data_IF_837162866906
#
_entry.id   IF_837162866906
#
_cell.length_a   1.000
_cell.length_b   1.000
_cell.length_c   1.000
_cell.angle_alpha   90.00
_cell.angle_beta   90.00
_cell.angle_gamma   90.00
#
_symmetry.space_group_name_H-M   'P 1'
#
loop_
_entity.id
_entity.type
_entity.pdbx_description
1 polymer ?
#
# COMPACT_ATOMS: atom_id res chain seq x y z
N UNK A 1 21.14 14.08 -28.84
CA UNK A 1 21.02 12.55 -28.20
C UNK A 1 21.10 12.17 -26.44
N UNK A 2 19.56 12.44 -26.34
CA UNK A 2 18.96 12.19 -25.09
C UNK A 2 19.43 10.70 -24.54
N UNK A 3 20.52 10.65 -24.23
CA UNK A 3 20.78 9.20 -23.45
C UNK A 3 19.58 9.06 -21.94
N UNK A 4 18.34 8.86 -22.23
CA UNK A 4 17.41 8.64 -21.29
C UNK A 4 18.49 7.91 -19.87
N UNK A 5 19.51 8.86 -19.28
CA UNK A 5 19.87 7.62 -17.96
C UNK A 5 19.60 7.61 -17.03
N UNK A 6 18.99 5.88 -17.40
CA UNK A 6 18.27 5.18 -16.15
C UNK A 6 18.63 6.08 -14.66
N UNK A 7 18.34 6.41 -13.70
CA UNK A 7 18.62 7.16 -12.57
C UNK A 7 18.48 5.86 -11.56
N UNK A 8 19.47 5.81 -10.93
CA UNK A 8 19.44 4.94 -9.51
C UNK A 8 18.60 5.28 -8.35
N UNK A 9 17.99 4.44 -7.97
CA UNK A 9 16.94 4.36 -6.38
C UNK A 9 18.26 4.98 -5.36
N UNK A 10 19.63 4.54 -5.61
CA UNK A 10 20.93 4.78 -4.10
C UNK A 10 21.29 6.02 -4.30
N UNK A 11 20.92 6.63 -5.52
CA UNK A 11 21.35 7.84 -6.39
C UNK A 11 20.36 8.84 -5.97
N UNK A 12 19.08 8.10 -6.07
CA UNK A 12 18.00 9.13 -5.52
C UNK A 12 17.88 9.67 -4.33
N UNK A 13 17.89 8.27 -3.08
CA UNK A 13 17.76 8.71 -1.96
C UNK A 13 18.68 8.99 -1.07
N UNK A 14 20.16 9.30 -1.65
CA UNK A 14 21.28 9.42 -1.52
C UNK A 14 20.90 11.38 -1.20
N UNK A 15 20.63 12.17 -2.34
CA UNK A 15 21.03 13.35 -3.36
C UNK A 15 19.29 14.23 -2.74
N UNK A 16 18.26 13.00 -2.66
CA UNK A 16 16.74 13.80 -2.78
C UNK A 16 16.67 14.48 -1.18
N UNK A 17 16.13 15.49 -1.01
CA UNK A 17 14.86 16.05 0.28
C UNK A 17 13.75 15.32 -0.14
N UNK A 18 12.99 14.92 1.64
CA UNK A 18 12.14 14.48 1.61
C UNK A 18 10.90 15.64 1.05
N UNK A 19 9.87 14.71 0.26
CA UNK A 19 9.30 15.67 -0.25
C UNK A 19 9.08 15.65 -2.03
N UNK A 20 10.74 15.32 -2.32
CA UNK A 20 10.84 15.02 -3.95
C UNK A 20 10.36 13.81 -4.35
N UNK A 21 9.96 14.01 -5.90
CA UNK A 21 9.67 12.95 -6.28
C UNK A 21 10.79 12.80 -7.67
N UNK A 22 10.64 11.45 -7.85
CA UNK A 22 11.81 11.30 -9.02
C UNK A 22 11.67 9.66 -9.46
N UNK A 23 11.95 9.71 -11.06
CA UNK A 23 11.85 8.53 -11.54
C UNK A 23 12.83 7.76 -11.40
N UNK A 24 12.28 6.66 -11.59
CA UNK A 24 13.17 5.22 -11.29
C UNK A 24 13.00 4.05 -11.82
N UNK A 25 14.06 3.10 -12.52
CA UNK A 25 14.04 2.10 -13.27
C UNK A 25 13.95 0.94 -11.90
N UNK A 26 12.96 0.00 -12.10
CA UNK A 26 12.66 -1.38 -10.99
C UNK A 26 12.29 -2.15 -11.99
N UNK A 27 12.74 -3.69 -11.47
CA UNK A 27 11.85 -4.92 -11.65
C UNK A 27 11.18 -5.03 -10.28
N UNK A 28 9.59 -5.73 -10.62
CA UNK A 28 8.92 -5.86 -9.25
C UNK A 28 9.91 -7.26 -8.64
N UNK A 29 9.79 -7.23 -7.72
CA UNK A 29 10.16 -8.72 -6.67
C UNK A 29 9.15 -9.43 -6.22
N UNK A 30 8.57 -8.67 -5.26
CA UNK A 30 7.08 -8.82 -4.00
C UNK A 30 6.49 -8.06 -4.10
N UNK A 31 4.78 -7.97 -3.74
CA UNK A 31 4.17 -7.42 -2.95
C UNK A 31 3.96 -8.06 -1.66
N UNK A 32 3.98 -7.01 -0.68
CA UNK A 32 4.09 -7.81 0.89
C UNK A 32 2.64 -7.12 1.60
N UNK A 33 1.99 -7.45 2.85
CA UNK A 33 1.28 -6.89 3.39
C UNK A 33 2.41 -6.14 4.65
N UNK A 34 1.61 -4.84 4.93
CA UNK A 34 2.74 -4.41 6.18
C UNK A 34 2.63 -5.35 7.43
N UNK A 35 1.87 -6.11 7.87
CA UNK A 35 1.49 -6.36 8.71
C UNK A 35 2.04 -7.59 9.48
N UNK A 36 2.75 -8.14 8.63
CA UNK A 36 3.58 -9.20 8.57
C UNK A 36 3.20 -10.79 9.70
N UNK A 37 2.06 -10.39 10.39
CA UNK A 37 0.77 -11.48 11.00
C UNK A 37 0.04 -12.20 9.96
N UNK A 38 -0.11 -13.80 10.24
CA UNK A 38 -0.97 -14.37 9.38
C UNK A 38 -2.08 -14.15 9.94
N UNK A 39 -2.88 -14.06 8.92
CA UNK A 39 -4.20 -13.74 8.62
C UNK A 39 -5.03 -14.64 9.35
N UNK A 40 -5.79 -14.23 10.31
CA UNK A 40 -6.81 -14.83 11.10
C UNK A 40 -7.55 -16.05 10.47
N UNK A 41 -8.14 -15.39 9.47
CA UNK A 41 -9.39 -16.61 7.97
C UNK A 41 -8.15 -17.40 7.52
N UNK A 42 -7.14 -16.92 6.80
CA UNK A 42 -6.61 -17.80 5.78
C UNK A 42 -5.38 -18.84 6.63
N UNK A 43 -4.65 -18.45 7.89
CA UNK A 43 -3.47 -18.87 8.27
C UNK A 43 -1.97 -18.92 7.74
N UNK A 44 -2.44 -17.70 6.71
CA UNK A 44 -1.57 -17.16 5.36
C UNK A 44 -0.79 -15.91 5.92
N UNK A 45 0.41 -15.41 5.62
CA UNK A 45 0.72 -14.33 5.96
C UNK A 45 0.88 -13.18 4.64
N UNK A 46 0.32 -13.39 4.02
CA UNK A 46 -0.04 -12.64 3.07
C UNK A 46 -1.09 -13.15 1.98
N UNK A 47 -2.50 -13.17 2.90
CA UNK A 47 -3.32 -13.22 2.49
C UNK A 47 -4.09 -11.71 2.03
N UNK A 48 -4.77 -11.51 0.63
CA UNK A 48 -5.69 -9.93 0.69
C UNK A 48 -6.48 -9.57 1.37
N UNK A 49 -6.99 -10.47 2.04
CA UNK A 49 -7.72 -9.57 3.59
C UNK A 49 -6.83 -9.04 4.49
N UNK A 50 -5.78 -8.75 4.63
CA UNK A 50 -4.57 -7.80 5.77
C UNK A 50 -4.14 -6.70 4.82
N UNK A 51 -4.78 -6.44 3.47
CA UNK A 51 -4.45 -5.29 2.48
C UNK A 51 -5.02 -3.86 3.13
N UNK A 52 -6.07 -4.01 3.57
CA UNK A 52 -7.48 -3.18 3.86
C UNK A 52 -7.06 -2.87 5.27
N UNK A 53 -6.50 -1.61 5.77
CA UNK A 53 -6.25 -1.43 7.29
C UNK A 53 -7.81 -0.24 7.11
N UNK A 54 -7.86 0.44 8.27
CA UNK A 54 -8.82 1.35 8.35
C UNK A 54 -7.87 2.44 9.20
N UNK A 55 -8.13 3.52 8.87
CA UNK A 55 -7.92 5.23 9.24
C UNK A 55 -9.00 5.94 9.75
N UNK A 56 -8.90 6.38 10.96
CA UNK A 56 -9.60 7.90 11.44
C UNK A 56 -8.69 8.85 11.06
N UNK A 57 -9.87 9.57 10.25
CA UNK A 57 -9.16 11.48 9.44
C UNK A 57 -8.54 12.33 11.00
N UNK A 58 -9.86 12.06 12.00
CA UNK A 58 -9.83 12.86 13.25
C UNK A 58 -8.78 12.53 13.68
N UNK A 59 -8.49 11.38 14.20
CA UNK A 59 -7.50 11.05 15.45
C UNK A 59 -5.80 10.79 14.39
N UNK A 60 -5.90 10.59 12.92
CA UNK A 60 -4.63 10.29 12.51
C UNK A 60 -4.62 8.69 12.99
N UNK A 61 -5.38 7.94 13.48
CA UNK A 61 -4.86 6.28 14.07
C UNK A 61 -5.07 5.76 12.95
N UNK A 62 -4.38 4.65 12.32
CA UNK A 62 -4.56 3.18 11.52
C UNK A 62 -4.72 1.89 12.17
N UNK A 63 -5.52 1.38 11.66
CA UNK A 63 -5.90 -0.16 12.39
C UNK A 63 -5.96 -1.06 11.40
N UNK A 64 -4.85 -2.19 11.87
CA UNK A 64 -5.19 -2.76 10.87
C UNK A 64 -6.51 -4.21 10.85
N UNK A 65 -6.49 -4.65 9.70
CA UNK A 65 -7.64 -5.75 9.88
C UNK A 65 -7.72 -6.61 10.83
N UNK A 66 -6.87 -6.83 11.56
CA UNK A 66 -7.04 -7.63 12.80
C UNK A 66 -7.77 -7.10 14.19
N UNK A 67 -7.50 -4.94 14.49
CA UNK A 67 -8.49 -4.77 15.24
C UNK A 67 -9.68 -4.15 14.48
N UNK A 68 -9.79 -4.11 13.29
CA UNK A 68 -11.51 -3.93 13.04
C UNK A 68 -11.82 -5.17 13.08
N UNK A 69 -11.54 -6.41 12.91
CA UNK A 69 -12.50 -7.43 12.95
C UNK A 69 -12.58 -7.83 14.78
N UNK A 70 -11.84 -7.23 15.68
CA UNK A 70 -11.66 -7.57 17.13
C UNK A 70 -13.13 -6.32 17.60
N UNK A 71 -13.08 -5.38 16.79
CA UNK A 71 -14.02 -4.18 17.22
C UNK A 71 -15.16 -3.90 16.92
N UNK A 72 -15.57 -4.59 15.49
CA UNK A 72 -16.73 -4.65 15.24
C UNK A 72 -17.28 -5.89 14.50
N UNK A 73 -18.26 -6.14 14.27
CA UNK A 73 -19.10 -6.96 13.90
C UNK A 73 -18.68 -7.41 11.92
N UNK A 74 -18.72 -8.70 12.05
CA UNK A 74 -18.76 -9.08 10.49
C UNK A 74 -19.95 -8.05 9.79
N UNK A 75 -21.20 -7.92 10.26
CA UNK A 75 -22.23 -7.34 9.38
C UNK A 75 -21.88 -5.89 9.09
N UNK A 76 -21.13 -5.27 10.23
CA UNK A 76 -20.51 -3.82 9.84
C UNK A 76 -19.57 -3.71 9.26
N UNK A 77 -18.50 -4.36 9.13
CA UNK A 77 -17.53 -4.88 8.11
C UNK A 77 -17.97 -4.85 6.74
N UNK A 78 -19.56 -5.91 6.54
CA UNK A 78 -19.11 -5.53 5.18
C UNK A 78 -20.15 -4.69 4.66
N UNK A 79 -20.80 -4.59 5.18
CA UNK A 79 -22.35 -3.30 4.99
C UNK A 79 -21.63 -2.12 4.86
N UNK A 80 -20.43 -1.57 5.45
CA UNK A 80 -20.40 -0.32 5.75
C UNK A 80 -19.27 0.51 5.25
N UNK A 81 -19.19 1.83 4.84
CA UNK A 81 -18.59 2.37 3.72
C UNK A 81 -17.31 2.98 4.97
N UNK A 82 -17.87 3.19 6.36
CA UNK A 82 -16.82 4.48 6.83
C UNK A 82 -17.63 3.68 8.18
N UNK A 83 -16.59 2.95 9.43
CA UNK A 83 -16.89 2.93 10.90
C UNK A 83 -16.62 3.97 11.55
N UNK A 84 -18.05 3.75 12.91
CA UNK A 84 -17.46 4.95 14.15
C UNK A 84 -16.12 4.74 14.91
N UNK A 85 -14.71 5.88 14.77
CA UNK A 85 -13.67 5.19 15.15
C UNK A 85 -13.88 5.15 16.67
N UNK A 86 -13.39 4.13 17.42
CA UNK A 86 -13.15 3.27 18.71
C UNK A 86 -11.95 3.90 19.34
N UNK A 87 -11.10 4.93 18.88
CA UNK A 87 -10.05 5.15 19.55
C UNK A 87 -10.64 6.81 20.30
N UNK A 88 -11.52 7.69 19.82
CA UNK A 88 -11.74 8.38 19.62
C UNK A 88 -12.83 9.02 20.75
N UNK A 89 -12.34 9.31 21.76
CA UNK A 89 -12.78 9.28 23.25
C UNK A 89 -14.09 10.22 23.64
N UNK A 90 -14.74 10.98 22.37
CA UNK A 90 -15.39 11.78 22.32
C UNK A 90 -16.56 11.33 21.46
N UNK A 91 -17.81 11.87 21.84
CA UNK A 91 -18.98 10.99 20.96
C UNK A 91 -19.25 12.62 20.05
N UNK A 92 -18.69 12.51 18.90
CA UNK A 92 -18.76 13.38 17.91
C UNK A 92 -18.99 11.84 16.70
N UNK A 93 -19.47 11.90 16.44
CA UNK A 93 -20.61 10.96 15.41
C UNK A 93 -19.81 11.30 14.09
N UNK A 94 -19.05 12.29 14.19
CA UNK A 94 -18.19 12.66 12.43
C UNK A 94 -16.38 11.87 12.75
N UNK A 95 -16.55 11.28 13.93
CA UNK A 95 -14.94 10.39 13.77
C UNK A 95 -15.01 9.32 13.31
N UNK A 96 -14.98 9.01 12.06
CA UNK A 96 -14.98 7.94 11.28
C UNK A 96 -13.58 7.26 10.43
N UNK A 97 -13.71 6.00 10.75
CA UNK A 97 -12.71 5.20 10.05
C UNK A 97 -12.82 5.45 8.73
N UNK A 98 -12.00 5.27 7.88
CA UNK A 98 -12.49 4.73 6.27
C UNK A 98 -11.11 3.60 6.00
N UNK A 99 -11.66 2.58 5.12
CA UNK A 99 -10.79 1.42 4.22
C UNK A 99 -10.16 2.64 3.59
N UNK A 100 -8.69 1.79 3.37
CA UNK A 100 -7.25 2.25 2.98
C UNK A 100 -6.35 0.80 2.76
N UNK A 101 -5.72 0.83 1.61
CA UNK A 101 -4.74 -0.16 1.28
C UNK A 101 -3.73 0.35 1.87
N UNK A 102 -2.69 -0.58 3.30
CA UNK A 102 -1.66 -0.62 3.56
C UNK A 102 -0.85 -1.81 2.74
N UNK A 103 0.16 -1.57 1.78
CA UNK A 103 1.27 -2.39 1.27
C UNK A 103 2.47 -1.73 1.11
N UNK A 104 3.36 -2.99 1.25
CA UNK A 104 4.88 -2.60 0.73
C UNK A 104 5.19 -3.39 -0.48
N UNK A 105 5.46 -2.75 -1.43
CA UNK A 105 6.09 -3.39 -2.69
C UNK A 105 7.81 -3.08 -3.00
N UNK A 106 8.22 -4.51 -2.96
CA UNK A 106 9.75 -5.00 -2.89
C UNK A 106 9.80 -4.95 -4.62
N UNK A 107 11.21 -4.07 -4.69
CA UNK A 107 11.36 -3.66 -6.09
C UNK A 107 13.40 -3.81 -5.82
N UNK A 108 14.01 -4.09 -7.16
CA UNK A 108 15.30 -4.18 -7.22
C UNK A 108 15.33 -2.61 -8.03
N UNK A 109 16.34 -2.63 -8.27
CA UNK A 109 17.02 -0.79 -9.03
C UNK A 109 17.66 -1.46 -10.15
N UNK A 110 17.39 -1.68 -11.40
CA UNK A 110 18.39 -1.93 -12.67
C UNK A 110 19.56 -1.60 -12.62
N UNK A 111 19.89 -0.74 -11.83
CA UNK A 111 21.36 -0.20 -12.11
C UNK A 111 22.22 -0.47 -10.65
N UNK A 112 21.98 -0.84 -9.89
CA UNK A 112 22.60 -1.37 -8.72
C UNK A 112 22.56 -3.02 -7.90
N UNK A 113 21.48 -3.16 -8.79
CA UNK A 113 20.71 -4.75 -8.44
C UNK A 113 20.28 -4.95 -7.19
N UNK A 114 20.45 -3.85 -6.36
CA UNK A 114 19.67 -3.39 -4.91
C UNK A 114 18.00 -3.53 -4.80
N UNK A 115 17.73 -4.46 -4.00
CA UNK A 115 16.52 -4.54 -3.67
C UNK A 115 15.72 -3.36 -2.45
N UNK A 116 14.87 -3.03 -2.80
CA UNK A 116 14.24 -2.49 -1.62
C UNK A 116 12.63 -2.01 -1.38
N UNK A 117 12.35 -1.34 -0.32
CA UNK A 117 10.82 -1.51 -0.09
C UNK A 117 10.77 -0.37 -0.48
N UNK A 118 9.21 0.16 -1.27
CA UNK A 118 8.63 0.85 -1.26
C UNK A 118 7.13 1.03 -0.68
N UNK A 119 6.43 2.10 -0.05
CA UNK A 119 5.31 2.27 0.67
C UNK A 119 4.32 2.46 -0.56
N UNK A 120 3.27 1.61 -0.79
CA UNK A 120 2.01 1.82 -1.59
C UNK A 120 0.65 1.62 -0.97
N UNK A 121 0.32 2.70 -0.58
CA UNK A 121 -0.47 3.20 0.92
C UNK A 121 -1.21 3.80 0.36
N UNK A 122 -2.84 4.20 0.61
CA UNK A 122 -3.79 4.81 0.65
C UNK A 122 -4.46 5.40 -0.77
N UNK A 123 -4.37 6.82 -0.81
CA UNK A 123 -4.88 7.53 -1.94
C UNK A 123 -4.06 7.16 -2.81
N UNK A 124 -2.67 6.69 -3.11
CA UNK A 124 -1.76 6.37 -3.76
C UNK A 124 -1.78 5.25 -4.29
N UNK A 125 -2.30 4.33 -3.75
CA UNK A 125 -2.69 2.39 -3.72
C UNK A 125 -3.91 2.72 -4.50
N UNK A 126 -4.95 3.45 -4.08
CA UNK A 126 -6.30 3.55 -4.75
C UNK A 126 -5.57 4.21 -6.22
N UNK A 127 -5.17 5.17 -6.62
CA UNK A 127 -4.60 5.89 -8.10
C UNK A 127 -3.99 4.24 -8.34
N UNK A 128 -2.91 3.70 -7.92
CA UNK A 128 -2.33 2.82 -8.51
C UNK A 128 -2.82 1.93 -8.83
N UNK A 129 -3.63 1.21 -8.34
CA UNK A 129 -4.51 -0.06 -8.71
C UNK A 129 -5.87 0.33 -9.34
N UNK A 130 -6.70 1.38 -9.39
CA UNK A 130 -7.59 2.22 -10.05
C UNK A 130 -9.02 1.28 -9.06
N UNK A 131 -8.56 0.62 -8.16
CA UNK A 131 -9.91 0.42 -7.43
C UNK A 131 -9.82 1.15 -5.55
N UNK A 132 -11.28 1.10 -4.93
CA UNK A 132 -11.05 2.00 -3.64
C UNK A 132 -11.10 0.29 -2.57
N UNK A 133 -10.36 0.34 -1.44
CA UNK A 133 -10.61 -0.91 -0.65
C UNK A 133 -11.67 -0.32 0.06
N UNK A 134 -12.39 -1.76 0.73
CA UNK A 134 -13.26 -2.05 0.97
C UNK A 134 -13.26 -2.53 2.59
N UNK A 135 -14.06 -2.50 3.61
CA UNK A 135 -13.71 -3.08 4.99
C UNK A 135 -14.35 -4.38 4.85
N UNK A 136 -15.30 -4.79 3.47
CA UNK A 136 -16.00 -5.99 3.39
C UNK A 136 -14.40 -7.05 3.22
N UNK A 137 -13.77 -6.67 2.35
CA UNK A 137 -12.48 -7.26 1.96
C UNK A 137 -11.51 -7.64 3.16
N UNK A 138 -11.63 -7.23 4.79
CA UNK A 138 -11.15 -7.84 5.85
C UNK A 138 -11.90 -9.03 6.28
N UNK A 139 -12.95 -9.28 5.65
CA UNK A 139 -13.63 -10.65 5.88
C UNK A 139 -13.95 -11.48 4.80
N UNK A 140 -14.65 -11.26 3.44
CA UNK A 140 -14.51 -11.75 2.52
C UNK A 140 -13.22 -11.81 1.43
N UNK A 141 -13.30 -12.63 0.52
CA UNK A 141 -11.60 -12.57 -0.29
C UNK A 141 -12.16 -11.40 -1.26
N UNK A 142 -11.16 -10.59 -1.73
CA UNK A 142 -11.51 -9.64 -2.60
C UNK A 142 -11.98 -10.07 -4.22
N UNK A 143 -12.53 -9.22 -4.71
CA UNK A 143 -12.87 -9.64 -6.26
C UNK A 143 -12.03 -10.35 -7.06
N UNK A 144 -12.66 -11.31 -7.74
CA UNK A 144 -11.58 -12.42 -8.60
C UNK A 144 -10.56 -11.30 -9.53
N UNK A 145 -11.25 -10.13 -10.11
CA UNK A 145 -11.08 -9.24 -11.21
C UNK A 145 -9.64 -8.52 -10.44
N UNK A 146 -9.86 -8.27 -9.10
CA UNK A 146 -8.63 -7.94 -8.27
C UNK A 146 -7.61 -8.73 -8.14
N UNK A 147 -7.87 -9.88 -7.64
CA UNK A 147 -6.48 -10.72 -7.69
C UNK A 147 -6.35 -11.32 -9.01
N UNK A 148 -7.08 -11.22 -10.12
CA UNK A 148 -6.48 -11.71 -11.40
C UNK A 148 -5.68 -9.76 -12.25
N UNK A 149 -5.70 -8.96 -11.78
CA UNK A 149 -4.85 -7.84 -12.04
C UNK A 149 -3.78 -8.02 -11.40
N UNK A 150 -3.66 -8.19 -9.55
CA UNK A 150 -2.30 -8.21 -9.07
C UNK A 150 -1.56 -9.43 -9.34
N UNK A 151 -1.95 -10.23 -9.56
CA UNK A 151 -1.04 -11.74 -10.73
C UNK A 151 -0.67 -11.27 -12.20
N UNK A 152 -1.47 -10.85 -12.43
CA UNK A 152 -0.95 -10.27 -14.11
C UNK A 152 0.41 -9.36 -14.06
N UNK A 153 -0.01 -8.51 -12.99
CA UNK A 153 0.86 -7.29 -12.52
C UNK A 153 2.54 -8.14 -12.26
N UNK A 154 2.15 -9.00 -11.35
CA UNK A 154 3.29 -9.60 -10.73
C UNK A 154 3.93 -10.56 -11.89
N UNK A 155 3.37 -10.81 -12.72
CA UNK A 155 3.92 -11.99 -14.01
C UNK A 155 4.69 -11.14 -14.88
N UNK A 156 3.98 -9.72 -15.56
CA UNK A 156 4.37 -8.93 -16.11
C UNK A 156 5.75 -8.01 -15.59
N UNK A 157 5.46 -7.37 -14.42
CA UNK A 157 6.59 -6.68 -13.67
C UNK A 157 7.59 -6.91 -13.38
N UNK A 158 7.78 -8.60 -12.86
CA UNK A 158 9.09 -9.64 -12.52
C UNK A 158 9.44 -10.02 -13.80
N UNK A 159 8.96 -9.86 -14.35
CA UNK A 159 10.13 -10.19 -15.88
C UNK A 159 10.42 -8.98 -17.11
N UNK A 160 9.86 -7.82 -16.48
CA UNK A 160 10.16 -6.84 -17.41
C UNK A 160 10.70 -5.73 -16.43
N UNK A 161 11.65 -4.50 -17.04
CA UNK A 161 12.04 -3.48 -16.32
C UNK A 161 11.10 -2.69 -16.29
N UNK A 162 10.17 -1.44 -15.47
CA UNK A 162 9.23 -0.65 -15.81
C UNK A 162 10.26 0.81 -15.11
N UNK A 163 9.50 2.15 -15.68
CA UNK A 163 9.62 3.08 -14.65
C UNK A 163 8.92 3.21 -13.71
N UNK A 164 8.92 3.82 -12.70
CA UNK A 164 8.44 4.24 -11.87
C UNK A 164 8.64 5.58 -11.11
N UNK A 165 7.41 6.14 -10.39
CA UNK A 165 7.82 7.71 -9.98
C UNK A 165 7.81 7.36 -8.12
N UNK A 166 8.92 7.88 -7.89
CA UNK A 166 9.01 7.96 -6.05
C UNK A 166 8.97 8.99 -5.48
N UNK A 167 8.64 8.70 -4.16
CA UNK A 167 8.81 9.93 -3.44
C UNK A 167 9.78 9.65 -2.38
N UNK A 168 10.54 10.44 -1.89
CA UNK A 168 11.32 10.11 -0.38
C UNK A 168 10.46 10.83 0.58
N UNK A 169 9.79 9.94 2.11
CA UNK A 169 9.10 10.71 2.68
C UNK A 169 10.03 10.24 4.17
N UNK A 170 9.58 10.71 5.49
CA UNK A 170 9.50 10.46 6.81
C UNK A 170 8.78 9.49 6.87
N UNK A 171 9.24 8.28 7.68
CA UNK A 171 8.35 7.78 8.66
C UNK A 171 8.34 8.17 9.86
N UNK A 172 7.11 7.45 11.06
CA UNK A 172 7.32 8.46 12.14
C UNK A 172 8.61 7.62 13.02
N UNK A 173 9.22 6.92 12.95
CA UNK A 173 10.25 6.33 13.37
C UNK A 173 11.65 7.23 12.82
N UNK A 174 11.35 8.13 12.12
CA UNK A 174 12.69 8.78 11.45
C UNK A 174 13.30 8.04 10.30
N UNK A 175 12.73 7.24 10.15
CA UNK A 175 13.68 6.61 8.56
C UNK A 175 12.94 7.10 7.69
N UNK A 176 14.23 7.15 6.64
CA UNK A 176 13.73 7.72 5.29
C UNK A 176 13.36 6.13 4.59
N UNK A 177 12.31 6.60 4.56
CA UNK A 177 11.03 5.88 3.46
C UNK A 177 10.83 6.38 1.84
N UNK A 178 10.77 5.40 0.89
CA UNK A 178 10.39 5.64 -0.07
C UNK A 178 8.81 5.25 -0.32
N UNK A 179 7.86 6.00 -1.25
CA UNK A 179 6.83 5.97 -1.53
C UNK A 179 6.40 5.83 -3.22
N UNK A 180 5.29 4.85 -4.07
CA UNK A 180 5.42 5.18 -5.05
C UNK A 180 3.90 6.28 -5.13
N UNK A 181 4.58 7.37 -6.21
CA UNK A 181 3.71 8.39 -6.26
C UNK A 181 3.08 8.67 -8.02
N UNK A 182 2.13 9.01 -7.88
CA UNK A 182 1.38 9.42 -9.70
C UNK A 182 1.77 8.32 -10.84
N UNK A 183 1.62 7.34 -10.18
CA UNK A 183 1.83 5.95 -11.06
C UNK A 183 0.49 5.06 -11.23
N UNK A 184 -0.11 4.90 -12.39
CA UNK A 184 -1.67 3.78 -12.96
C UNK A 184 -0.25 2.34 -12.98
N UNK A 185 -1.10 1.62 -12.13
CA UNK A 185 -0.92 0.16 -12.87
C UNK A 185 -0.53 -0.13 -14.26
N UNK A 186 0.56 -0.45 -14.51
CA UNK A 186 1.04 -0.94 -16.03
C UNK A 186 0.32 -1.66 -16.22
N UNK A 187 -0.49 -1.47 -17.83
CA UNK A 187 -1.40 -2.05 -18.36
C UNK A 187 -0.87 -2.49 -19.97
#
# INVERSE_FOLDING_TARGET
>A
KNKNKKRSISKFCKKSKPGEKGLVWVILKSINTVSGEPCNKCRDVNCYHDWTWGMCRECGAEFSSSDLRKCYSTSDLIKSKELQCFMCSIPNPAATIKPLFKLTVCLEDMVTNAEFAVELSGDFAEEFFGIQPTFKWTIEAAPETFDFMIANFHSECSRKSFPLTVNKIYTRDGLNSLRICDTKFPT
#
